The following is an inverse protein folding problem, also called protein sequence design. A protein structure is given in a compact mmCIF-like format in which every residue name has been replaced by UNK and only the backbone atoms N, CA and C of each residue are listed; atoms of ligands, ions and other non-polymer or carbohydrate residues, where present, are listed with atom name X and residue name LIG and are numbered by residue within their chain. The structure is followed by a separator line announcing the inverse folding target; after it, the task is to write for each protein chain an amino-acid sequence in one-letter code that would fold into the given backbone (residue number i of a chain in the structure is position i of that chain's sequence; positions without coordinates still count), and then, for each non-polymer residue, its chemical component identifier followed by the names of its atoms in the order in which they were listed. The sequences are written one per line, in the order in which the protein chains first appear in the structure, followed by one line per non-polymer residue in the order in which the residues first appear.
data_IF_434009148329
#
_entry.id   IF_434009148329
#
_cell.length_a   1.000
_cell.length_b   1.000
_cell.length_c   1.000
_cell.angle_alpha   90.00
_cell.angle_beta   90.00
_cell.angle_gamma   90.00
#
_symmetry.space_group_name_H-M   'P 1'
#
loop_
_entity.id
_entity.type
_entity.pdbx_description
1 polymer ?
#
# COMPACT_ATOMS: atom_id res chain seq x y z
N UNK A 1 -15.56 -23.85 -5.16
CA UNK A 1 -14.23 -23.95 -6.24
C UNK A 1 -13.45 -22.58 -6.63
N UNK A 2 -11.72 -23.23 -5.58
CA UNK A 2 -11.26 -21.76 -5.60
C UNK A 2 -10.59 -22.12 -7.23
N UNK A 3 -11.03 -20.90 -7.91
CA UNK A 3 -9.99 -20.78 -8.75
C UNK A 3 -9.28 -20.69 -8.89
N UNK A 4 -7.79 -21.50 -8.71
CA UNK A 4 -6.47 -21.09 -8.80
C UNK A 4 -6.20 -20.21 -9.89
N UNK A 5 -5.77 -19.05 -10.19
CA UNK A 5 -5.96 -18.01 -10.51
C UNK A 5 -3.76 -18.04 -10.96
N UNK A 6 -3.22 -19.00 -12.51
CA UNK A 6 -1.71 -18.61 -12.76
C UNK A 6 -1.28 -17.43 -12.47
N UNK A 7 -0.85 -17.50 -11.14
CA UNK A 7 0.39 -16.26 -11.03
C UNK A 7 0.69 -15.20 -12.21
N UNK A 8 1.07 -16.10 -13.13
CA UNK A 8 1.19 -15.20 -14.27
C UNK A 8 -0.11 -14.21 -14.95
N UNK A 9 -0.92 -15.06 -14.89
CA UNK A 9 -2.09 -14.20 -15.20
C UNK A 9 -2.97 -13.19 -14.36
N UNK A 10 -2.35 -13.30 -13.09
CA UNK A 10 -2.54 -12.14 -12.61
C UNK A 10 -1.71 -11.30 -12.45
N UNK A 11 -0.20 -11.14 -12.52
CA UNK A 11 0.38 -10.22 -13.03
C UNK A 11 0.35 -9.84 -14.39
N UNK A 12 -0.39 -10.43 -15.26
CA UNK A 12 -1.03 -9.92 -16.41
C UNK A 12 -1.60 -8.83 -16.55
N UNK A 13 -2.99 -9.51 -15.87
CA UNK A 13 -4.08 -8.15 -15.15
C UNK A 13 -3.79 -7.19 -14.20
N UNK A 14 -2.80 -6.95 -13.60
CA UNK A 14 -2.52 -6.20 -12.90
C UNK A 14 -1.58 -5.27 -13.53
N UNK A 15 -0.77 -5.95 -14.82
CA UNK A 15 0.17 -4.79 -15.51
C UNK A 15 -0.60 -4.23 -16.68
N UNK A 16 -2.19 -4.59 -17.11
CA UNK A 16 -2.88 -4.11 -17.84
C UNK A 16 -3.30 -3.52 -17.47
N UNK A 17 -3.80 -3.16 -15.65
CA UNK A 17 -4.86 -1.97 -14.88
C UNK A 17 -3.60 -1.05 -14.98
N UNK A 18 -2.86 -1.31 -14.64
CA UNK A 18 -2.09 -0.07 -13.98
C UNK A 18 -1.23 0.60 -15.36
N UNK A 19 -1.37 0.26 -16.17
CA UNK A 19 -1.35 0.35 -18.16
C UNK A 19 -2.66 1.32 -18.77
N UNK A 20 -3.77 1.22 -17.70
CA UNK A 20 -4.97 2.43 -17.99
C UNK A 20 -4.51 3.32 -17.53
N UNK A 21 -3.13 3.76 -16.45
CA UNK A 21 -3.21 5.11 -15.52
C UNK A 21 -4.03 5.57 -14.56
N UNK A 22 -4.94 4.87 -14.17
CA UNK A 22 -6.16 4.55 -13.02
C UNK A 22 -5.09 4.88 -11.89
N UNK A 23 -4.31 4.00 -11.66
CA UNK A 23 -3.21 3.93 -10.21
C UNK A 23 -2.57 5.50 -10.16
N UNK A 24 -2.35 6.15 -11.48
CA UNK A 24 -1.51 7.16 -11.19
C UNK A 24 -2.98 8.49 -10.86
N UNK A 25 -3.71 8.35 -10.33
CA UNK A 25 -4.93 9.42 -9.43
C UNK A 25 -4.56 9.32 -8.52
N UNK A 26 -4.37 10.48 -7.74
CA UNK A 26 -4.24 10.78 -6.21
C UNK A 26 -5.76 10.35 -5.62
N UNK A 27 -6.83 11.17 -6.18
CA UNK A 27 -8.43 10.82 -6.21
C UNK A 27 -8.39 9.01 -5.55
N UNK A 28 -8.40 8.44 -6.67
CA UNK A 28 -8.67 7.02 -6.56
C UNK A 28 -7.58 6.23 -6.00
N UNK A 29 -6.51 6.61 -5.77
CA UNK A 29 -5.44 6.40 -4.20
C UNK A 29 -6.03 6.29 -3.11
N UNK A 30 -6.61 7.56 -2.86
CA UNK A 30 -7.05 7.43 -1.42
C UNK A 30 -8.35 6.55 -1.55
N UNK A 31 -8.67 7.20 -2.29
CA UNK A 31 -10.51 5.95 -2.23
C UNK A 31 -10.35 4.66 -2.01
N UNK A 32 -9.14 3.82 -2.73
CA UNK A 32 -8.90 2.88 -2.70
C UNK A 32 -8.37 2.62 -1.44
N UNK A 33 -7.29 3.37 -0.86
CA UNK A 33 -6.66 3.61 1.21
C UNK A 33 -8.07 3.36 2.24
N UNK A 34 -9.07 4.22 1.67
CA UNK A 34 -10.00 4.71 2.55
C UNK A 34 -10.75 2.95 2.27
N UNK A 35 -10.94 2.49 1.14
CA UNK A 35 -12.04 0.89 1.19
C UNK A 35 -10.90 0.49 2.01
N UNK A 36 -9.77 -0.19 1.75
CA UNK A 36 -8.58 -0.54 2.84
C UNK A 36 -8.84 -0.42 4.00
N UNK A 37 -8.95 0.77 5.07
CA UNK A 37 -8.73 0.68 6.33
C UNK A 37 -10.25 0.39 6.63
N UNK A 38 -11.03 0.39 5.73
CA UNK A 38 -12.62 0.09 6.66
C UNK A 38 -12.76 -1.42 6.31
N UNK A 39 -12.38 -2.10 5.46
CA UNK A 39 -12.16 -3.61 5.13
C UNK A 39 -11.68 -4.09 6.68
N UNK A 40 -9.88 -3.46 7.06
CA UNK A 40 -9.37 -3.62 8.11
C UNK A 40 -10.14 -3.59 9.40
N UNK A 41 -10.99 -2.68 8.87
CA UNK A 41 -11.64 -2.42 10.32
C UNK A 41 -12.59 -3.46 10.64
N UNK A 42 -13.54 -3.66 9.69
CA UNK A 42 -14.96 -3.94 9.68
C UNK A 42 -14.45 -5.60 10.11
N UNK A 43 -13.11 -6.17 9.92
CA UNK A 43 -12.52 -7.61 9.91
C UNK A 43 -11.86 -7.70 11.03
N UNK A 44 -11.76 -6.97 12.05
CA UNK A 44 -10.61 -6.75 12.82
C UNK A 44 -10.63 -8.21 13.95
N UNK A 45 -12.14 -8.79 14.09
CA UNK A 45 -12.42 -9.72 15.04
C UNK A 45 -11.69 -10.99 14.26
N UNK A 46 -12.19 -11.16 13.15
CA UNK A 46 -11.98 -12.50 12.14
C UNK A 46 -10.54 -12.80 12.04
N UNK A 47 -9.72 -11.46 11.99
CA UNK A 47 -7.98 -10.94 11.75
C UNK A 47 -7.56 -11.76 12.90
N UNK A 48 -7.99 -11.30 13.93
CA UNK A 48 -7.27 -11.52 15.71
C UNK A 48 -7.93 -12.81 15.82
N UNK A 49 -8.25 -13.71 15.39
CA UNK A 49 -9.19 -14.62 15.75
C UNK A 49 -8.24 -15.95 14.62
N UNK A 50 -7.71 -15.28 13.32
CA UNK A 50 -6.89 -16.25 12.47
C UNK A 50 -5.11 -16.20 13.26
N UNK A 51 -4.80 -15.14 13.37
CA UNK A 51 -3.59 -15.03 14.29
C UNK A 51 -3.60 -15.69 15.77
N UNK A 52 -4.94 -16.00 16.39
CA UNK A 52 -4.71 -16.81 17.58
C UNK A 52 -4.39 -18.51 16.97
N UNK A 53 -5.32 -18.52 16.06
CA UNK A 53 -5.38 -19.94 15.06
C UNK A 53 -4.12 -20.34 15.11
N UNK A 54 -3.49 -19.78 14.28
CA UNK A 54 -2.21 -19.92 12.96
C UNK A 54 -1.04 -19.72 13.93
N UNK A 55 -1.17 -18.48 14.91
CA UNK A 55 0.18 -18.49 15.10
C UNK A 55 0.36 -18.38 16.72
N UNK A 56 -0.92 -18.88 17.50
CA UNK A 56 -1.16 -18.40 19.28
C UNK A 56 -1.52 -17.60 19.80
N UNK A 57 -0.79 -16.37 18.48
CA UNK A 57 -0.66 -15.19 19.07
C UNK A 57 -2.02 -14.67 20.29
N UNK A 58 -1.21 -13.35 21.31
CA UNK A 58 -2.12 -13.70 22.48
C UNK A 58 -2.98 -11.98 21.77
N UNK A 59 -4.19 -12.22 21.58
CA UNK A 59 -5.37 -10.90 21.32
C UNK A 59 -4.87 -9.68 21.78
N UNK A 60 -4.37 -9.21 22.61
CA UNK A 60 -3.79 -8.18 23.28
C UNK A 60 -2.91 -7.69 21.96
N UNK A 61 -1.50 -8.64 21.74
CA UNK A 61 -0.46 -8.55 21.69
C UNK A 61 -0.74 -8.52 19.86
N UNK A 62 -1.68 -9.28 19.10
CA UNK A 62 -1.80 -9.32 17.53
C UNK A 62 -2.63 -7.84 17.31
N UNK A 63 -3.50 -7.51 18.52
CA UNK A 63 -4.04 -6.23 18.12
C UNK A 63 -3.48 -5.16 18.43
N UNK A 64 -2.32 -4.96 19.25
CA UNK A 64 -0.70 -4.14 18.99
C UNK A 64 -0.45 -3.63 18.37
N UNK A 65 -0.04 -5.14 17.66
CA UNK A 65 1.00 -5.01 16.57
C UNK A 65 0.46 -4.96 15.12
N UNK A 66 -0.71 -6.13 14.90
CA UNK A 66 -1.06 -6.21 13.37
C UNK A 66 -2.25 -5.21 12.89
N UNK A 67 -3.11 -4.88 14.19
CA UNK A 67 -3.91 -3.96 13.53
C UNK A 67 -3.64 -2.44 13.65
N UNK A 68 -2.13 -2.43 13.58
CA UNK A 68 -1.39 -1.36 14.10
C UNK A 68 -1.32 -0.19 12.60
N UNK A 69 -1.12 -1.75 11.59
CA UNK A 69 -1.22 -0.84 10.30
C UNK A 69 -2.27 0.15 9.87
N UNK A 70 -3.44 0.15 10.80
CA UNK A 70 -4.42 1.45 10.80
C UNK A 70 -3.69 2.27 10.49
N UNK A 71 -3.35 2.33 11.42
CA UNK A 71 -2.55 3.77 12.07
C UNK A 71 -1.87 4.34 10.49
N UNK A 72 -0.80 2.93 10.03
CA UNK A 72 0.19 3.38 8.74
C UNK A 72 -1.00 4.07 7.62
N UNK A 73 -1.99 3.66 7.53
CA UNK A 73 -2.96 3.87 6.38
C UNK A 73 -3.29 5.32 6.37
N UNK A 74 -4.00 5.31 8.07
CA UNK A 74 -4.22 7.24 8.26
C UNK A 74 -3.28 7.72 7.81
N UNK A 75 -2.16 7.60 8.44
CA UNK A 75 -1.03 8.60 7.51
C UNK A 75 -0.51 8.57 6.60
N UNK A 76 -0.59 7.30 5.69
CA UNK A 76 -0.49 7.83 4.12
C UNK A 76 -1.76 8.27 3.65
N UNK A 77 -3.00 8.05 3.99
CA UNK A 77 -4.14 8.98 3.71
C UNK A 77 -3.84 10.73 3.61
N UNK A 78 -3.09 10.99 4.80
CA UNK A 78 -3.38 12.52 5.29
C UNK A 78 -1.69 12.92 4.56
N UNK A 79 -1.21 11.86 4.04
CA UNK A 79 0.34 12.51 3.77
C UNK A 79 0.43 12.74 1.97
N UNK A 80 -0.39 11.54 1.36
CA UNK A 80 0.02 10.93 -0.02
C UNK A 80 -0.16 12.49 -0.71
N UNK A 81 -1.10 13.43 -0.43
CA UNK A 81 -1.38 14.50 -1.77
C UNK A 81 0.12 15.07 -1.42
N UNK A 82 0.54 14.87 -0.61
CA UNK A 82 2.09 16.14 -0.61
C UNK A 82 3.07 15.23 -0.78
N UNK A 83 3.14 13.87 -0.92
CA UNK A 83 4.15 13.12 -1.39
C UNK A 83 4.25 13.03 -2.65
N UNK A 84 2.53 13.41 -3.51
CA UNK A 84 2.74 13.15 -5.08
C UNK A 84 3.01 14.55 -5.60
N UNK A 85 3.45 15.27 -4.77
CA UNK A 85 3.76 16.70 -5.87
C UNK A 85 4.98 17.26 -6.35
N UNK A 86 5.02 17.28 -7.45
CA UNK A 86 6.29 17.53 -8.01
C UNK A 86 7.33 18.25 -7.25
N UNK A 87 8.22 18.05 -7.12
CA UNK A 87 9.26 18.67 -6.03
C UNK A 87 10.39 19.81 -6.83
N UNK A 88 10.09 20.66 -6.97
CA UNK A 88 11.90 21.80 -7.93
C UNK A 88 12.85 21.74 -6.42
N UNK A 89 14.08 21.91 -7.30
CA UNK A 89 14.79 21.50 -7.06
C UNK A 89 16.10 22.19 -7.83
N UNK A 90 17.26 22.29 -6.96
CA UNK A 90 18.56 23.91 -7.34
C UNK A 90 19.12 22.83 -9.16
N UNK A 91 18.95 24.16 -9.35
CA UNK A 91 19.89 23.50 -10.94
C UNK A 91 21.05 24.13 -10.79
N UNK A 92 22.12 23.82 -11.33
CA UNK A 92 23.57 24.59 -11.45
C UNK A 92 23.10 25.34 -12.17
N UNK A 93 24.36 26.51 -12.42
CA UNK A 93 24.27 27.66 -12.64
C UNK A 93 24.06 27.83 -14.58
N UNK A 94 25.06 26.69 -15.04
CA UNK A 94 25.51 26.79 -16.27
C UNK A 94 23.96 26.00 -16.69
N UNK A 95 23.14 25.44 -15.95
CA UNK A 95 21.63 25.60 -17.04
C UNK A 95 20.98 26.61 -16.68
N UNK A 96 21.25 27.53 -16.17
CA UNK A 96 20.19 28.78 -16.84
C UNK A 96 19.79 28.84 -17.53
N UNK A 97 18.56 29.38 -18.02
CA UNK A 97 17.03 29.80 -17.39
C UNK A 97 16.42 28.59 -17.18
N UNK A 98 17.06 27.09 -16.48
CA UNK A 98 16.34 26.13 -16.83
C UNK A 98 15.84 25.71 -15.52
N UNK A 99 14.51 24.77 -15.24
CA UNK A 99 14.38 24.25 -14.00
C UNK A 99 14.07 22.72 -13.83
N UNK A 100 14.77 22.27 -12.76
CA UNK A 100 14.90 21.28 -12.41
C UNK A 100 13.69 20.70 -11.58
N UNK A 101 13.06 19.73 -11.70
CA UNK A 101 11.74 19.16 -10.89
C UNK A 101 12.21 17.66 -10.90
N UNK A 102 11.67 17.15 -9.86
CA UNK A 102 11.46 15.33 -9.30
C UNK A 102 10.41 15.52 -8.98
N UNK A 103 9.78 14.29 -10.56
CA UNK A 103 7.93 13.76 -10.69
C UNK A 103 8.58 12.43 -9.55
N UNK A 104 7.58 12.58 -8.73
CA UNK A 104 7.25 11.05 -7.97
C UNK A 104 6.33 10.43 -8.88
N UNK A 105 6.79 9.32 -9.74
CA UNK A 105 6.24 7.75 -9.97
C UNK A 105 5.70 6.85 -9.66
N UNK A 106 4.70 6.48 -9.76
CA UNK A 106 3.80 4.79 -9.25
C UNK A 106 5.22 3.88 -9.81
N UNK A 107 5.40 2.71 -8.96
CA UNK A 107 6.36 1.99 -9.64
C UNK A 107 5.76 0.86 -10.53
N UNK A 108 4.65 1.16 -10.62
CA UNK A 108 3.84 -0.13 -10.92
C UNK A 108 3.40 -1.58 -9.93
N UNK A 109 3.39 -2.90 -10.72
CA UNK A 109 3.33 -3.78 -10.16
C UNK A 109 4.39 -4.42 -9.06
N UNK A 110 4.16 -4.97 -8.24
CA UNK A 110 5.37 -4.95 -6.47
C UNK A 110 4.95 -6.09 -6.43
N UNK A 111 6.17 -6.91 -5.81
CA UNK A 111 5.91 -7.75 -5.02
C UNK A 111 5.79 -7.55 -3.76
N UNK A 112 5.52 -8.46 -2.77
CA UNK A 112 5.50 -8.18 -1.28
C UNK A 112 5.97 -9.63 -0.78
N UNK A 113 7.05 -10.20 0.48
CA UNK A 113 7.43 -11.10 1.01
C UNK A 113 7.37 -10.71 2.32
N UNK A 114 6.45 -11.02 3.35
CA UNK A 114 6.51 -10.93 4.31
C UNK A 114 7.05 -12.21 5.09
N UNK A 115 7.39 -11.49 6.23
CA UNK A 115 8.10 -12.77 7.27
C UNK A 115 6.78 -13.44 7.73
N UNK A 116 6.46 -14.80 8.71
CA UNK A 116 5.34 -14.83 9.44
C UNK A 116 5.46 -14.15 10.56
N UNK A 117 5.86 -14.05 11.17
CA UNK A 117 6.11 -13.63 12.66
C UNK A 117 4.89 -12.10 13.00
N UNK A 118 4.89 -11.22 11.78
CA UNK A 118 3.69 -10.19 11.59
C UNK A 118 3.08 -10.19 10.25
N UNK A 119 2.44 -11.40 10.04
CA UNK A 119 2.23 -11.55 8.59
C UNK A 119 0.66 -10.99 7.97
N UNK A 120 0.36 -10.05 8.89
CA UNK A 120 -0.84 -9.34 8.57
C UNK A 120 -0.20 -7.78 8.60
N UNK A 121 0.21 -7.55 9.15
CA UNK A 121 0.95 -5.78 9.38
C UNK A 121 1.83 -6.28 8.08
N UNK A 122 2.59 -6.79 7.88
CA UNK A 122 4.21 -6.92 7.14
C UNK A 122 3.99 -7.05 5.53
N UNK A 123 2.43 -7.44 5.41
CA UNK A 123 2.35 -7.86 4.38
C UNK A 123 1.38 -6.52 3.51
N UNK A 124 0.72 -5.45 4.59
CA UNK A 124 -0.25 -4.53 4.08
C UNK A 124 0.63 -2.89 4.06
N UNK A 125 1.83 -2.89 4.93
CA UNK A 125 2.59 -1.81 5.72
C UNK A 125 3.46 -1.53 4.23
N UNK A 126 4.00 -1.99 3.02
CA UNK A 126 5.01 -1.49 2.18
C UNK A 126 3.93 -1.08 1.21
#
# INVERSE_FOLDING_TARGET
MIVQLEISEIIRQQRLFFATGKTKDVSFRLEQLKILRKTVKDNQEAILAALKADLNKPTFEAYATEIGVLKEIDYTIKHLKSWTKPKKVASTPEQFPSEAVIYPEPLGVVLIIAPWNYPFQLTLSP
#
